data_IF_553458560177
#
_entry.id   IF_553458560177
#
_cell.length_a   1.000
_cell.length_b   1.000
_cell.length_c   1.000
_cell.angle_alpha   90.00
_cell.angle_beta   90.00
_cell.angle_gamma   90.00
#
_symmetry.space_group_name_H-M   'P 1'
#
loop_
_entity.id
_entity.type
_entity.pdbx_description
1 polymer ?
#
# COMPACT_ATOMS: atom_id res chain seq x y z
N UNK A 1 15.68 -3.25 13.58
CA UNK A 1 16.42 -2.63 12.51
C UNK A 1 15.98 -3.43 11.25
N UNK A 2 16.69 -4.57 10.82
CA UNK A 2 16.95 -5.61 9.91
C UNK A 2 14.87 -6.40 9.74
N UNK A 3 14.69 -6.17 10.90
CA UNK A 3 13.13 -6.88 10.62
C UNK A 3 12.10 -5.26 10.23
N UNK A 4 11.77 -4.16 10.86
CA UNK A 4 11.73 -3.02 10.09
C UNK A 4 11.80 -2.50 8.87
N UNK A 5 13.34 -2.72 8.66
CA UNK A 5 14.12 -2.60 7.10
C UNK A 5 13.06 -3.43 6.25
N UNK A 6 12.71 -4.88 6.41
CA UNK A 6 12.18 -5.70 5.24
C UNK A 6 10.68 -5.36 5.17
N UNK A 7 9.80 -5.17 6.47
CA UNK A 7 8.73 -5.20 6.01
C UNK A 7 8.87 -3.68 5.82
N UNK A 8 9.32 -2.24 6.27
CA UNK A 8 9.08 -1.18 5.30
C UNK A 8 9.02 -1.02 4.41
N UNK A 9 10.30 -1.79 3.24
CA UNK A 9 10.39 -1.55 2.13
C UNK A 9 9.26 -2.35 1.10
N UNK A 10 9.02 -3.71 1.85
CA UNK A 10 8.08 -4.38 1.07
C UNK A 10 7.09 -3.52 0.67
N UNK A 11 5.91 -3.15 2.16
CA UNK A 11 4.81 -2.72 2.35
C UNK A 11 5.14 -1.41 1.32
N UNK A 12 5.97 -0.43 1.59
CA UNK A 12 5.71 0.69 0.50
C UNK A 12 5.84 0.58 -0.88
N UNK A 13 6.90 -0.37 -1.28
CA UNK A 13 7.52 -0.64 -2.52
C UNK A 13 5.63 -1.50 -3.42
N UNK A 14 4.80 -2.17 -2.87
CA UNK A 14 3.49 -2.70 -3.29
C UNK A 14 3.11 -1.07 -3.22
N UNK A 15 2.96 -0.14 -2.14
CA UNK A 15 1.52 0.45 -2.30
C UNK A 15 2.51 1.86 -3.51
N UNK A 16 3.48 1.61 -3.69
CA UNK A 16 4.21 2.39 -5.05
C UNK A 16 3.73 2.50 -6.16
N UNK A 17 3.91 0.52 -6.16
CA UNK A 17 3.91 -0.65 -7.45
C UNK A 17 2.15 -0.20 -8.05
N UNK A 18 1.06 -0.07 -6.80
CA UNK A 18 -0.35 0.13 -7.26
C UNK A 18 -0.33 1.25 -7.38
N UNK A 19 0.09 2.67 -6.59
CA UNK A 19 -0.42 3.95 -7.25
C UNK A 19 0.59 4.05 -8.80
N UNK A 20 1.29 3.90 -9.03
CA UNK A 20 1.84 4.06 -10.30
C UNK A 20 1.23 2.86 -11.04
N UNK A 21 0.67 1.65 -10.88
CA UNK A 21 -0.26 1.25 -12.29
C UNK A 21 -1.70 2.08 -12.26
N UNK A 22 -2.08 2.39 -10.78
CA UNK A 22 -3.52 3.49 -11.34
C UNK A 22 -3.03 4.29 -12.09
N UNK A 23 -2.01 5.47 -12.19
CA UNK A 23 -1.29 6.57 -12.48
C UNK A 23 -0.91 6.05 -14.12
N UNK A 24 -0.59 4.82 -14.28
CA UNK A 24 -0.17 4.53 -15.83
C UNK A 24 -1.50 4.25 -16.71
N UNK A 25 -2.75 3.49 -15.82
CA UNK A 25 -3.82 3.31 -16.07
C UNK A 25 -4.57 4.86 -16.64
N UNK A 26 -4.58 5.26 -15.81
CA UNK A 26 -5.53 7.11 -16.23
C UNK A 26 -4.80 6.98 -17.40
N UNK A 27 -3.16 7.49 -17.76
CA UNK A 27 -2.76 8.08 -18.63
C UNK A 27 -2.96 7.10 -19.91
N UNK A 28 -3.20 6.19 -19.68
CA UNK A 28 -3.81 5.27 -20.86
C UNK A 28 -5.24 5.39 -21.36
N UNK A 29 -5.87 5.65 -20.46
CA UNK A 29 -7.18 6.28 -21.17
C UNK A 29 -7.59 7.71 -21.35
N UNK A 30 -6.55 8.57 -21.33
CA UNK A 30 -6.40 9.60 -21.69
C UNK A 30 -7.07 11.00 -20.35
N UNK A 31 -7.12 10.60 -18.89
CA UNK A 31 -7.37 10.93 -17.97
C UNK A 31 -6.64 11.36 -16.88
N UNK A 32 -5.61 12.41 -18.10
CA UNK A 32 -4.78 12.80 -16.97
C UNK A 32 -5.68 13.74 -15.77
N UNK A 33 -5.96 14.16 -16.01
CA UNK A 33 -6.40 15.14 -15.09
C UNK A 33 -6.99 14.30 -13.76
N UNK A 34 -7.55 13.34 -13.77
CA UNK A 34 -7.33 12.35 -12.67
C UNK A 34 -6.34 11.69 -11.59
N UNK A 35 -4.96 12.35 -12.12
CA UNK A 35 -3.65 11.77 -11.84
C UNK A 35 -3.82 12.52 -10.30
N UNK A 36 -3.93 13.79 -10.30
CA UNK A 36 -3.96 14.68 -9.26
C UNK A 36 -4.63 13.90 -8.03
N UNK A 37 -6.08 13.41 -7.96
CA UNK A 37 -6.27 12.92 -7.47
C UNK A 37 -5.73 11.49 -6.77
N UNK A 38 -5.57 10.66 -6.99
CA UNK A 38 -4.82 9.59 -7.00
C UNK A 38 -3.63 9.47 -5.75
N UNK A 39 -2.89 10.80 -6.48
CA UNK A 39 -1.91 11.34 -5.84
C UNK A 39 -2.57 12.02 -4.22
N UNK A 40 -3.00 12.68 -4.46
CA UNK A 40 -4.13 13.28 -3.49
C UNK A 40 -4.45 11.86 -2.42
N UNK A 41 -5.09 11.41 -2.57
CA UNK A 41 -5.87 10.17 -2.14
C UNK A 41 -4.80 9.42 -1.18
N UNK A 42 -3.70 8.90 -1.52
CA UNK A 42 -2.16 8.33 -1.75
C UNK A 42 -1.25 9.32 -0.72
N UNK A 43 -1.28 10.26 -0.70
CA UNK A 43 -0.37 11.43 0.39
C UNK A 43 -1.57 11.22 1.52
N UNK A 44 -2.90 11.67 1.54
CA UNK A 44 -3.78 11.42 2.60
C UNK A 44 -3.63 10.45 3.77
N UNK A 45 -3.94 9.13 2.87
CA UNK A 45 -3.46 7.85 3.48
C UNK A 45 -2.16 7.74 3.97
N UNK A 46 -0.86 7.85 3.60
CA UNK A 46 0.67 7.78 4.21
C UNK A 46 -0.07 9.08 5.42
N UNK A 47 -0.07 10.34 5.63
CA UNK A 47 -0.53 10.85 6.72
C UNK A 47 -0.80 10.07 7.87
N UNK A 48 -2.70 9.62 7.40
CA UNK A 48 -3.14 9.38 8.37
C UNK A 48 -2.77 7.70 9.20
N UNK A 49 -2.23 6.76 8.54
CA UNK A 49 -1.34 5.81 8.42
C UNK A 49 -0.38 6.22 9.56
N UNK A 50 0.55 7.31 9.45
CA UNK A 50 1.48 7.80 10.47
C UNK A 50 0.82 8.44 11.74
N UNK A 51 -0.63 9.23 12.00
CA UNK A 51 -0.95 9.48 12.80
C UNK A 51 -1.74 8.35 13.68
N UNK A 52 -2.51 7.36 12.98
CA UNK A 52 -2.82 6.31 12.95
C UNK A 52 -1.50 5.42 14.39
N UNK A 53 -0.58 4.90 13.69
CA UNK A 53 0.42 4.45 14.21
C UNK A 53 1.39 5.55 15.39
N UNK A 54 0.88 6.60 15.31
CA UNK A 54 1.59 7.65 16.32
C UNK A 54 0.50 7.33 17.67
N UNK A 55 -0.81 7.69 17.31
CA UNK A 55 -1.66 7.10 18.14
C UNK A 55 -1.83 5.76 18.98
N UNK A 56 -1.50 5.26 18.33
CA UNK A 56 -1.08 3.23 18.88
C UNK A 56 -0.49 3.25 19.70
N UNK A 57 0.85 4.06 19.02
CA UNK A 57 2.14 3.52 19.91
C UNK A 57 2.04 4.40 21.63
N UNK A 58 1.20 5.62 21.39
CA UNK A 58 0.92 6.70 22.73
C UNK A 58 -0.17 6.10 23.45
N UNK A 59 -1.02 5.48 22.99
CA UNK A 59 -2.32 4.68 23.91
C UNK A 59 -1.67 4.32 24.77
N UNK A 60 -1.63 4.49 26.27
CA UNK A 60 -1.61 3.60 27.21
C UNK A 60 -2.67 2.33 27.63
N UNK A 61 -3.95 2.39 26.88
CA UNK A 61 -4.16 1.30 26.76
C UNK A 61 -4.14 0.02 26.80
N UNK A 62 -2.89 -0.39 26.49
CA UNK A 62 -2.09 -1.51 26.42
C UNK A 62 -1.12 -2.46 27.61
N UNK A 63 -1.19 -1.30 28.20
CA UNK A 63 0.16 -1.06 29.73
C UNK A 63 -0.10 -2.50 30.60
N UNK A 64 -2.11 -2.59 30.69
CA UNK A 64 -2.59 -3.39 31.87
C UNK A 64 -2.26 -4.88 31.72
N UNK A 65 -1.66 -5.80 30.69
CA UNK A 65 -1.12 -6.65 30.46
C UNK A 65 -0.29 -6.55 28.96
N UNK A 66 0.58 -6.68 28.72
CA UNK A 66 1.67 -6.95 28.05
C UNK A 66 1.37 -7.99 26.93
N UNK A 67 0.83 -9.08 27.93
CA UNK A 67 1.18 -10.96 27.38
C UNK A 67 -0.05 -10.90 26.74
N UNK A 68 -1.48 -10.28 27.44
CA UNK A 68 -2.68 -9.98 26.52
C UNK A 68 -2.90 -9.62 25.26
N UNK A 69 -1.97 -8.37 25.68
CA UNK A 69 -2.05 -7.24 24.17
C UNK A 69 -1.58 -8.26 22.94
N UNK A 70 -0.27 -8.62 23.21
CA UNK A 70 0.31 -9.50 22.35
C UNK A 70 -0.47 -10.78 21.70
N UNK A 71 -1.13 -11.02 22.75
CA UNK A 71 -1.88 -12.48 22.11
C UNK A 71 -2.79 -12.44 21.33
N UNK A 72 -3.96 -11.41 22.01
CA UNK A 72 -4.87 -10.43 21.16
C UNK A 72 -4.58 -9.91 19.57
N UNK A 73 -3.31 -8.85 19.90
CA UNK A 73 -2.99 -8.89 18.45
C UNK A 73 -2.53 -9.34 17.67
N UNK A 74 -2.36 -10.57 18.02
CA UNK A 74 -1.60 -11.96 17.04
C UNK A 74 -2.87 -12.23 16.49
N UNK A 75 -3.78 -12.58 17.29
CA UNK A 75 -5.09 -13.51 16.57
C UNK A 75 -5.80 -12.52 16.30
N UNK A 76 -5.79 -10.91 16.20
CA UNK A 76 -6.26 -10.38 15.38
C UNK A 76 -5.69 -10.15 13.58
N UNK A 77 -4.39 -10.05 13.94
CA UNK A 77 -3.59 -9.90 12.48
C UNK A 77 -3.99 -11.14 12.16
N UNK A 78 -4.12 -12.60 12.49
CA UNK A 78 -4.30 -13.28 12.05
C UNK A 78 -5.45 -13.53 10.51
N UNK A 79 -6.59 -13.20 10.98
CA UNK A 79 -7.08 -13.00 10.00
C UNK A 79 -7.56 -11.89 8.97
N UNK A 80 -6.37 -10.85 9.10
CA UNK A 80 -6.40 -9.50 8.68
C UNK A 80 -5.03 -9.43 7.92
N UNK A 81 -4.31 -10.77 7.98
CA UNK A 81 -2.92 -11.20 6.55
C UNK A 81 -3.88 -11.92 5.92
N UNK A 82 -4.50 -13.03 6.68
CA UNK A 82 -5.23 -13.62 5.65
C UNK A 82 -6.49 -13.23 4.96
N UNK A 83 -6.61 -12.00 5.07
CA UNK A 83 -8.01 -11.60 4.02
C UNK A 83 -7.02 -10.97 2.88
N UNK A 84 -5.77 -10.27 3.76
CA UNK A 84 -4.94 -9.34 2.92
C UNK A 84 -4.11 -10.35 1.82
N UNK A 85 -3.66 -11.32 2.44
CA UNK A 85 -2.85 -12.40 1.50
C UNK A 85 -4.12 -12.85 0.16
N UNK A 86 -5.11 -13.09 0.80
CA UNK A 86 -6.47 -13.55 -0.26
C UNK A 86 -6.84 -12.28 -1.35
N UNK A 87 -6.59 -11.10 -0.84
CA UNK A 87 -6.85 -10.18 -2.01
C UNK A 87 -5.73 -9.50 -2.99
N UNK A 88 -3.93 -10.15 -2.43
CA UNK A 88 -2.96 -10.49 -3.07
C UNK A 88 -3.70 -10.90 -4.27
N UNK A 89 -3.64 -12.03 -3.55
CA UNK A 89 -3.95 -13.61 -4.31
C UNK A 89 -5.19 -13.02 -5.92
N UNK A 90 -6.03 -12.37 -5.25
CA UNK A 90 -6.79 -12.09 -6.37
C UNK A 90 -6.92 -11.45 -7.35
N UNK A 91 -6.17 -10.23 -7.15
CA UNK A 91 -6.09 -8.74 -7.45
C UNK A 91 -5.20 -9.26 -8.83
N UNK A 92 -4.88 -9.99 -9.28
CA UNK A 92 -3.99 -10.24 -10.60
C UNK A 92 -5.00 -10.34 -11.77
N UNK A 93 -5.89 -11.15 -11.63
CA UNK A 93 -7.06 -11.48 -12.53
C UNK A 93 -8.11 -10.30 -12.80
N UNK A 94 -8.61 -9.69 -11.73
CA UNK A 94 -9.89 -8.80 -11.08
C UNK A 94 -9.48 -7.33 -11.55
N UNK A 95 -8.88 -6.71 -10.87
CA UNK A 95 -7.88 -5.42 -11.16
C UNK A 95 -8.58 -4.89 -12.52
N UNK A 96 -8.49 -5.48 -13.72
CA UNK A 96 -8.50 -4.80 -15.15
C UNK A 96 -10.02 -4.97 -14.70
N UNK A 97 -11.13 -5.87 -14.85
CA UNK A 97 -12.43 -5.97 -14.71
C UNK A 97 -13.13 -4.96 -14.15
N UNK A 98 -12.20 -4.73 -12.40
CA UNK A 98 -13.13 -3.93 -11.49
C UNK A 98 -12.91 -2.42 -12.26
N UNK A 99 -11.58 -1.89 -12.98
CA UNK A 99 -11.35 -0.59 -13.09
C UNK A 99 -11.80 -0.52 -14.35
N UNK A 100 -12.25 -1.68 -14.92
CA UNK A 100 -13.58 -1.25 -16.66
C UNK A 100 -14.45 -1.15 -16.40
N UNK A 101 -15.23 -1.99 -15.51
CA UNK A 101 -16.82 -1.97 -14.69
C UNK A 101 -17.13 -0.54 -13.60
N UNK A 102 -15.71 -0.01 -13.29
CA UNK A 102 -16.10 1.25 -12.32
C UNK A 102 -16.13 2.44 -13.58
N UNK A 103 -15.04 2.27 -14.55
CA UNK A 103 -15.23 3.41 -15.57
C UNK A 103 -16.54 3.01 -16.82
N UNK A 104 -17.32 2.03 -17.02
CA UNK A 104 -18.40 1.78 -17.36
C UNK A 104 -19.20 2.10 -16.70
N UNK A 105 -19.36 2.08 -15.58
CA UNK A 105 -20.62 2.16 -14.82
C UNK A 105 -21.01 4.04 -14.19
N UNK A 106 -19.50 4.42 -13.98
CA UNK A 106 -19.15 6.02 -13.79
C UNK A 106 -19.05 6.63 -15.17
N UNK A 107 -20.62 7.41 -16.14
CA UNK A 107 -19.91 8.22 -16.68
C UNK A 107 -19.26 9.14 -16.50
N UNK A 108 -17.85 9.75 -17.07
CA UNK A 108 -17.22 10.21 -16.61
C UNK A 108 -17.54 11.81 -16.69
N UNK A 109 -18.19 12.42 -16.00
CA UNK A 109 -18.44 13.61 -16.03
C UNK A 109 -18.37 14.54 -14.57
N UNK A 110 -17.73 15.09 -13.95
CA UNK A 110 -17.18 15.66 -13.18
C UNK A 110 -16.31 15.89 -11.61
N UNK A 111 -17.01 16.41 -10.67
CA UNK A 111 -16.15 15.90 -9.38
C UNK A 111 -16.71 14.96 -8.53
N UNK A 112 -17.58 13.90 -8.94
CA UNK A 112 -17.56 12.70 -8.54
C UNK A 112 -16.45 11.93 -8.89
N UNK A 113 -16.01 11.71 -10.41
CA UNK A 113 -14.76 10.85 -10.74
C UNK A 113 -14.09 11.29 -9.89
N UNK A 114 -13.52 12.40 -9.50
CA UNK A 114 -12.10 13.04 -8.63
C UNK A 114 -12.54 12.79 -7.80
N UNK A 115 -13.65 12.35 -6.79
CA UNK A 115 -13.80 12.12 -5.10
C UNK A 115 -13.53 10.74 -5.22
N UNK A 116 -14.50 9.78 -6.49
CA UNK A 116 -14.25 8.64 -6.63
C UNK A 116 -12.37 8.08 -6.87
N UNK A 117 -11.34 9.17 -7.03
CA UNK A 117 -10.32 8.38 -7.26
C UNK A 117 -9.31 8.77 -6.29
N UNK A 118 -9.66 9.82 -5.46
CA UNK A 118 -9.23 10.22 -4.20
C UNK A 118 -9.26 9.60 -3.18
N UNK A 119 -10.52 8.36 -3.32
CA UNK A 119 -10.74 7.50 -1.68
C UNK A 119 -10.33 6.14 -2.79
N UNK A 120 -10.06 6.33 -3.90
CA UNK A 120 -9.73 4.81 -4.51
C UNK A 120 -8.07 4.71 -4.14
N UNK A 121 -7.45 6.06 -4.30
CA UNK A 121 -5.89 6.02 -4.22
C UNK A 121 -5.78 5.81 -2.23
N UNK A 122 -6.87 6.26 -1.87
CA UNK A 122 -6.86 6.45 -0.33
C UNK A 122 -6.58 4.73 0.37
N UNK A 123 -8.03 4.37 -0.18
CA UNK A 123 -7.82 2.58 0.50
C UNK A 123 -6.92 2.35 0.21
N UNK A 124 -6.58 2.04 -1.07
CA UNK A 124 -5.60 1.27 -1.26
C UNK A 124 -4.28 1.78 -0.97
N UNK A 125 -3.26 2.78 -0.45
CA UNK A 125 -2.31 3.05 0.37
C UNK A 125 -2.26 3.09 1.67
N UNK A 126 -3.51 3.42 2.41
CA UNK A 126 -3.72 3.28 3.62
C UNK A 126 -3.80 2.00 4.20
N UNK A 127 -4.59 0.62 3.47
CA UNK A 127 -4.27 -0.81 3.57
C UNK A 127 -2.74 -1.26 4.05
N UNK A 128 -2.20 -1.12 3.01
CA UNK A 128 -0.55 -0.86 2.88
C UNK A 128 0.51 0.14 4.45
N UNK A 129 -0.71 0.94 4.57
CA UNK A 129 0.19 1.69 5.67
C UNK A 129 -0.36 1.38 6.61
N UNK A 130 -1.70 0.99 7.43
CA UNK A 130 -1.94 -0.39 8.38
C UNK A 130 -0.94 -1.23 8.56
N UNK A 131 -1.31 -2.27 7.43
CA UNK A 131 -0.04 -3.45 7.69
C UNK A 131 1.28 -2.94 7.88
N UNK A 132 1.90 -1.75 7.47
CA UNK A 132 3.25 -1.29 8.20
C UNK A 132 3.20 -1.15 9.50
N UNK A 133 2.17 -0.09 10.31
CA UNK A 133 1.96 0.07 11.65
C UNK A 133 1.63 -1.21 12.04
N UNK A 134 1.25 -2.23 12.03
CA UNK A 134 1.01 -3.22 12.89
C UNK A 134 1.81 -4.05 13.10
N UNK A 135 2.50 -4.70 12.01
CA UNK A 135 4.03 -5.30 11.43
C UNK A 135 4.88 -4.81 12.57
N UNK A 136 4.91 -3.24 12.94
CA UNK A 136 6.24 -2.47 13.01
C UNK A 136 6.04 -2.15 14.70
N UNK A 137 4.92 -1.79 15.05
CA UNK A 137 4.37 -1.79 16.56
C UNK A 137 5.07 -2.40 17.68
N UNK A 138 5.18 -3.98 17.05
CA UNK A 138 6.00 -5.22 18.10
C UNK A 138 7.38 -4.71 18.24
N UNK A 139 7.93 -4.45 17.32
CA UNK A 139 9.21 -3.94 17.09
C UNK A 139 9.74 -2.76 17.55
N UNK A 140 8.84 -1.72 17.38
CA UNK A 140 9.06 0.19 18.02
C UNK A 140 8.53 0.08 19.71
N UNK A 141 8.45 -1.48 20.01
CA UNK A 141 7.52 -1.27 21.37
C UNK A 141 9.15 -2.01 22.22
N UNK A 142 9.89 -2.82 21.49
CA UNK A 142 11.14 -3.76 21.85
C UNK A 142 12.25 -1.98 21.88
N UNK A 143 12.36 -1.78 20.60
CA UNK A 143 13.34 -0.87 20.29
C UNK A 143 13.49 -0.09 19.42
N UNK A 144 12.77 1.09 19.80
CA UNK A 144 12.22 2.82 19.02
C UNK A 144 13.51 2.95 18.04
N UNK A 145 14.91 3.29 18.81
CA UNK A 145 15.77 3.52 17.95
C UNK A 145 16.17 2.74 16.50
N UNK A 146 16.18 1.66 17.23
CA UNK A 146 16.09 0.40 15.74
C UNK A 146 15.58 0.28 14.64
N UNK A 147 13.76 0.11 15.63
CA UNK A 147 12.74 0.29 14.49
C UNK A 147 12.55 1.04 13.85
N UNK A 148 12.57 2.61 13.96
CA UNK A 148 12.60 3.58 13.12
C UNK A 148 13.78 3.83 12.58
N UNK A 149 15.20 3.69 12.56
CA UNK A 149 16.12 4.00 11.66
C UNK A 149 15.67 2.68 10.16
N UNK A 150 15.40 1.30 10.96
CA UNK A 150 15.01 0.41 9.63
C UNK A 150 13.65 0.64 8.90
N UNK A 151 13.04 1.55 9.83
CA UNK A 151 11.94 1.94 8.87
C UNK A 151 11.74 2.57 7.84
N UNK A 152 12.85 3.72 8.23
CA UNK A 152 12.97 5.23 7.47
C UNK A 152 13.96 4.44 6.01
N UNK A 153 14.88 3.83 6.76
CA UNK A 153 15.98 3.08 6.02
C UNK A 153 15.29 2.31 4.73
N UNK A 154 14.20 1.30 4.94
CA UNK A 154 13.29 0.70 4.27
C UNK A 154 12.19 1.37 3.35
N UNK A 155 11.65 2.68 3.84
CA UNK A 155 10.93 3.33 2.77
C UNK A 155 12.03 4.19 2.00
N UNK A 156 12.71 4.30 2.07
CA UNK A 156 14.28 5.42 1.27
C UNK A 156 14.45 3.99 0.40
N UNK A 157 14.77 2.96 0.45
CA UNK A 157 15.46 2.13 -0.73
C UNK A 157 13.95 1.69 -1.19
N UNK A 158 12.80 1.39 -0.99
CA UNK A 158 11.61 0.92 -1.96
C UNK A 158 11.79 2.13 -2.28
N UNK A 159 11.18 3.58 -1.87
CA UNK A 159 11.19 4.90 -3.24
C UNK A 159 12.44 4.73 -4.59
N UNK A 160 13.56 4.54 -3.88
CA UNK A 160 14.80 4.40 -4.89
C UNK A 160 14.24 3.01 -6.05
N UNK A 161 14.03 1.72 -4.98
CA UNK A 161 13.88 0.58 -6.13
C UNK A 161 12.54 1.13 -7.06
N UNK A 162 11.32 1.16 -6.38
CA UNK A 162 10.44 1.84 -7.65
C UNK A 162 10.41 2.94 -8.21
N UNK A 163 11.53 4.05 -8.10
CA UNK A 163 11.51 4.72 -9.16
C UNK A 163 12.46 4.12 -10.10
N UNK A 164 13.68 3.22 -9.76
CA UNK A 164 14.54 2.89 -10.40
C UNK A 164 13.87 1.57 -11.86
N UNK A 165 12.25 0.97 -11.03
CA UNK A 165 11.52 0.38 -11.79
C UNK A 165 10.57 0.82 -12.65
N UNK A 166 10.07 2.00 -12.83
CA UNK A 166 9.22 2.73 -13.10
C UNK A 166 10.52 3.24 -14.24
N UNK A 167 11.75 3.98 -13.87
CA UNK A 167 12.11 4.42 -14.92
C UNK A 167 12.85 3.15 -16.03
N UNK A 168 13.64 2.07 -15.74
CA UNK A 168 14.28 1.35 -16.47
C UNK A 168 13.15 -0.04 -16.61
N UNK A 169 12.30 -0.81 -16.17
CA UNK A 169 10.88 -1.65 -16.05
C UNK A 169 10.20 -1.02 -17.46
N UNK A 170 10.31 -0.32 -17.81
CA UNK A 170 9.14 0.00 -18.92
C UNK A 170 9.93 -0.55 -20.35
N UNK A 171 11.38 -0.99 -20.29
CA UNK A 171 11.63 -2.06 -21.06
C UNK A 171 11.60 -3.41 -20.62
N UNK A 172 10.61 -3.82 -19.83
CA UNK A 172 10.11 -5.42 -20.14
C UNK A 172 9.08 -5.61 -20.80
N UNK A 173 8.78 -6.13 -22.62
CA UNK A 173 8.30 -6.60 -22.83
C UNK A 173 7.49 -7.65 -22.48
N UNK A 174 6.09 -7.49 -22.06
CA UNK A 174 5.43 -8.96 -21.60
C UNK A 174 4.56 -9.61 -22.78
N UNK A 175 5.59 -9.40 -23.95
CA UNK A 175 5.40 -10.34 -25.52
C UNK A 175 5.76 -11.55 -25.17
N UNK A 176 6.75 -11.60 -24.48
CA UNK A 176 7.95 -13.12 -24.62
C UNK A 176 7.44 -14.27 -23.95
N UNK A 177 6.46 -14.21 -22.98
CA UNK A 177 6.04 -14.99 -22.19
C UNK A 177 4.72 -16.11 -23.12
N UNK A 178 4.28 -15.81 -23.80
CA UNK A 178 3.57 -16.38 -24.38
C UNK A 178 4.01 -17.18 -26.30
N UNK A 179 5.16 -18.24 -26.60
CA UNK A 179 5.36 -18.52 -27.16
C UNK A 179 6.36 -19.93 -26.49
N UNK A 180 6.35 -20.36 -25.50
CA UNK A 180 7.47 -21.39 -25.10
C UNK A 180 6.22 -22.62 -24.67
N UNK A 181 4.83 -22.64 -24.87
CA UNK A 181 3.73 -23.64 -24.56
C UNK A 181 3.27 -23.62 -26.12
N UNK A 182 4.17 -24.35 -27.25
CA UNK A 182 3.70 -25.26 -28.18
C UNK A 182 4.31 -26.50 -28.68
#
# INVERSE_FOLDING_TARGET
>A
MIASFVISFREAFEALIIVALIITYLKRMNKEHLVGSVVMGSALAVIVSILVGVFVYLTPVLVVEKELVEVVGAFIAVPVLASVLYWMARKGARIKEEVKARIEKESLRGSKAYIGMVSFGFIVVFREGLETVLFTLPLLLRDLLSSITGLSLGVLASLTVSYAVLRYGVRMDLKKFSTLQA
#
